data_IF_788471284355
#
_entry.id   IF_788471284355
#
_cell.length_a   1.000
_cell.length_b   1.000
_cell.length_c   1.000
_cell.angle_alpha   90.00
_cell.angle_beta   90.00
_cell.angle_gamma   90.00
#
_symmetry.space_group_name_H-M   'P 1'
#
loop_
_entity.id
_entity.type
_entity.pdbx_description
1 polymer ?
#
# COMPACT_ATOMS: atom_id res chain seq x y z
N UNK A 1 -4.75 -11.13 -19.79
CA UNK A 1 -4.63 -11.61 -18.51
C UNK A 1 -4.74 -11.04 -17.11
N UNK A 2 -3.64 -10.14 -17.29
CA UNK A 2 -4.07 -9.15 -15.72
C UNK A 2 -5.22 -9.30 -15.60
N UNK A 3 -5.77 -7.95 -16.57
CA UNK A 3 -7.14 -7.79 -16.22
C UNK A 3 -8.43 -8.33 -16.02
N UNK A 4 -8.39 -9.66 -16.45
CA UNK A 4 -9.02 -11.01 -16.19
C UNK A 4 -8.91 -11.65 -14.94
N UNK A 5 -7.40 -11.36 -14.11
CA UNK A 5 -7.56 -11.96 -12.83
C UNK A 5 -8.06 -11.29 -12.08
N UNK A 6 -7.89 -9.67 -12.56
CA UNK A 6 -8.08 -8.58 -11.52
C UNK A 6 -9.87 -8.37 -11.68
N UNK A 7 -10.25 -8.68 -12.84
CA UNK A 7 -12.02 -9.00 -12.74
C UNK A 7 -12.64 -10.23 -11.96
N UNK A 8 -11.87 -11.17 -11.60
CA UNK A 8 -12.03 -12.78 -11.21
C UNK A 8 -11.52 -11.92 -9.48
N UNK A 9 -10.88 -11.31 -9.10
CA UNK A 9 -10.51 -10.93 -7.96
C UNK A 9 -11.81 -10.02 -7.39
N UNK A 10 -11.91 -9.05 -8.30
CA UNK A 10 -13.06 -7.99 -7.80
C UNK A 10 -14.22 -8.72 -7.48
N UNK A 11 -14.70 -10.09 -8.56
CA UNK A 11 -15.62 -10.73 -8.22
C UNK A 11 -15.85 -11.82 -6.93
N UNK A 12 -14.51 -12.11 -6.68
CA UNK A 12 -14.39 -12.78 -5.21
C UNK A 12 -14.88 -11.90 -4.11
N UNK A 13 -15.46 -12.32 -3.14
CA UNK A 13 -15.38 -11.25 -1.76
C UNK A 13 -14.43 -11.66 -0.47
N UNK A 14 -13.32 -13.14 -1.24
CA UNK A 14 -12.59 -13.39 -0.31
C UNK A 14 -11.24 -12.31 -0.52
N UNK A 15 -11.63 -11.69 -1.62
CA UNK A 15 -10.18 -10.91 -2.12
C UNK A 15 -10.38 -9.19 -2.24
N UNK A 16 -11.97 -9.17 -1.77
CA UNK A 16 -12.47 -7.85 -1.26
C UNK A 16 -12.18 -7.42 0.98
N UNK A 17 -11.23 -7.01 0.86
CA UNK A 17 -10.79 -6.09 2.27
C UNK A 17 -11.74 -5.56 2.77
N UNK A 18 -12.86 -5.11 2.42
CA UNK A 18 -13.75 -3.92 2.59
C UNK A 18 -14.16 -4.31 3.93
N UNK A 19 -14.04 -3.38 4.92
CA UNK A 19 -15.15 -3.69 6.31
C UNK A 19 -14.07 -4.84 6.99
N UNK A 20 -12.69 -5.28 6.26
CA UNK A 20 -12.00 -6.21 7.30
C UNK A 20 -10.57 -4.97 7.88
N UNK A 21 -11.47 -4.30 9.11
CA UNK A 21 -10.46 -3.58 9.49
C UNK A 21 -9.95 -3.61 10.43
N UNK A 22 -9.21 -4.85 11.24
CA UNK A 22 -9.07 -5.50 12.37
C UNK A 22 -7.49 -5.83 12.41
N UNK A 23 -7.29 -4.91 11.67
CA UNK A 23 -5.29 -4.58 11.78
C UNK A 23 -5.06 -4.03 12.99
N UNK A 24 -4.60 -4.88 14.11
CA UNK A 24 -4.21 -4.53 15.34
C UNK A 24 -3.36 -3.31 15.55
N UNK A 25 -2.18 -3.12 14.66
CA UNK A 25 -1.20 -2.35 14.30
C UNK A 25 -1.75 -0.91 14.69
N UNK A 26 -3.08 -0.35 14.16
CA UNK A 26 -3.91 0.68 14.09
C UNK A 26 -4.42 0.89 15.54
N UNK A 27 -4.96 -0.18 16.23
CA UNK A 27 -5.11 0.04 17.87
C UNK A 27 -4.28 0.26 18.53
N UNK A 28 -2.77 0.65 18.46
CA UNK A 28 -1.92 0.86 19.19
C UNK A 28 -1.13 1.92 18.41
N UNK A 29 -1.83 2.86 18.21
CA UNK A 29 -0.98 4.03 17.63
C UNK A 29 -0.31 3.91 16.08
N UNK A 30 -0.26 3.28 15.90
CA UNK A 30 -0.01 2.16 14.60
C UNK A 30 1.59 2.83 13.70
N UNK A 31 1.93 4.03 13.79
CA UNK A 31 3.06 4.29 12.94
C UNK A 31 4.51 3.47 13.40
N UNK A 32 5.41 2.63 12.97
CA UNK A 32 6.48 2.21 12.71
C UNK A 32 7.32 3.52 12.73
N UNK A 33 7.48 4.39 13.97
CA UNK A 33 8.84 5.40 13.74
C UNK A 33 9.81 5.40 13.84
N UNK A 34 10.22 4.34 13.70
CA UNK A 34 11.97 3.59 13.05
C UNK A 34 11.79 3.75 12.22
N UNK A 35 10.94 2.94 11.22
CA UNK A 35 10.53 2.70 9.76
C UNK A 35 10.66 4.51 9.11
N UNK A 36 9.40 5.03 9.56
CA UNK A 36 9.39 6.50 9.58
C UNK A 36 10.87 7.31 9.63
N UNK A 37 11.75 6.98 10.05
CA UNK A 37 12.83 8.06 10.49
C UNK A 37 13.64 7.65 9.61
N UNK A 38 13.64 6.16 9.28
CA UNK A 38 14.61 5.49 8.15
C UNK A 38 14.27 6.22 6.71
N UNK A 39 12.95 6.13 6.70
CA UNK A 39 12.54 6.82 5.27
C UNK A 39 12.47 8.48 5.08
N UNK A 40 12.50 9.08 6.53
CA UNK A 40 13.22 10.49 6.55
C UNK A 40 14.91 10.15 5.85
N UNK A 41 15.78 9.73 6.69
CA UNK A 41 16.94 9.48 6.26
C UNK A 41 17.34 9.09 4.68
N UNK A 42 16.75 8.44 4.31
CA UNK A 42 16.63 8.32 2.68
C UNK A 42 16.40 9.12 1.58
N UNK A 43 15.24 9.98 2.15
CA UNK A 43 14.94 11.39 1.17
C UNK A 43 15.66 12.44 1.54
N UNK A 44 16.60 12.61 2.92
CA UNK A 44 17.51 13.48 3.00
C UNK A 44 18.64 12.64 1.79
N UNK A 45 19.12 11.70 2.22
CA UNK A 45 20.42 11.10 1.39
C UNK A 45 20.19 11.24 -0.20
N UNK A 46 18.94 11.14 -1.08
CA UNK A 46 18.51 10.96 -1.89
C UNK A 46 18.78 12.85 -2.67
N UNK A 47 18.60 14.03 -1.69
CA UNK A 47 18.31 14.57 -2.07
C UNK A 47 19.58 15.31 -3.12
N UNK A 48 19.47 15.95 -4.38
CA UNK A 48 20.48 16.01 -5.23
C UNK A 48 20.93 15.00 -6.28
N UNK A 49 20.34 13.84 -5.77
CA UNK A 49 20.33 12.68 -7.09
C UNK A 49 19.51 12.76 -7.77
N UNK A 50 19.81 12.00 -8.63
CA UNK A 50 18.78 11.71 -10.31
C UNK A 50 17.36 10.38 -9.64
N UNK A 51 17.15 10.66 -8.77
CA UNK A 51 16.28 9.51 -8.03
C UNK A 51 15.30 10.20 -7.84
N UNK A 52 14.33 9.69 -8.28
CA UNK A 52 12.56 10.49 -8.26
C UNK A 52 11.78 9.47 -7.00
N UNK A 53 11.74 9.94 -5.66
CA UNK A 53 10.76 9.32 -5.23
C UNK A 53 9.91 9.52 -5.38
N UNK A 54 9.10 8.71 -5.68
CA UNK A 54 7.28 8.29 -5.43
C UNK A 54 6.46 7.94 -3.58
N UNK A 55 6.31 9.32 -3.21
CA UNK A 55 6.07 9.19 -1.54
C UNK A 55 4.56 9.02 -1.56
N UNK A 56 4.20 7.58 -1.54
CA UNK A 56 3.16 6.85 -1.36
C UNK A 56 3.22 6.68 -0.11
N UNK A 57 3.91 7.03 1.07
CA UNK A 57 4.01 6.41 2.32
C UNK A 57 2.46 7.26 3.10
N UNK A 58 2.22 8.27 3.09
CA UNK A 58 0.85 9.27 3.76
C UNK A 58 -0.31 8.79 3.48
N UNK A 59 -0.94 8.61 2.47
CA UNK A 59 -2.16 7.60 1.38
C UNK A 59 -1.89 6.46 2.23
N UNK A 60 -0.98 5.33 2.61
CA UNK A 60 -0.72 4.07 2.75
C UNK A 60 -1.12 3.93 4.03
N UNK A 61 -0.51 4.63 4.74
CA UNK A 61 -0.92 4.94 6.28
C UNK A 61 -2.20 5.30 6.69
N UNK A 62 -3.24 6.02 5.70
CA UNK A 62 -4.57 5.88 6.64
C UNK A 62 -5.20 4.40 5.61
N UNK A 63 -4.73 3.63 5.14
CA UNK A 63 -5.82 2.17 4.48
C UNK A 63 -5.31 1.26 5.16
N UNK A 64 -6.04 1.52 6.19
CA UNK A 64 -5.74 0.10 7.17
C UNK A 64 -7.00 -0.69 7.17
N UNK A 65 -7.95 -0.52 6.20
CA UNK A 65 -9.00 -0.91 5.40
C UNK A 65 -8.71 -1.83 4.32
N UNK A 66 -7.35 -1.77 3.71
CA UNK A 66 -7.13 -2.55 2.10
C UNK A 66 -6.07 -3.59 2.87
N UNK A 67 -5.86 -4.37 3.58
CA UNK A 67 -5.08 -5.43 4.52
C UNK A 67 -5.94 -6.76 4.69
N UNK A 68 -5.38 -7.98 4.49
CA UNK A 68 -6.34 -8.73 4.06
C UNK A 68 -6.97 -9.19 5.69
N UNK A 69 -6.11 -9.00 6.65
CA UNK A 69 -6.30 -9.26 8.02
C UNK A 69 -6.46 -10.86 8.37
N UNK A 70 -7.53 -11.43 8.95
CA UNK A 70 -7.99 -12.49 8.73
C UNK A 70 -8.54 -13.36 7.58
N UNK A 71 -8.82 -12.58 6.46
CA UNK A 71 -8.90 -13.33 5.46
C UNK A 71 -7.54 -14.01 4.79
N UNK A 72 -6.59 -13.67 5.04
CA UNK A 72 -5.60 -14.19 4.76
C UNK A 72 -5.11 -15.68 5.19
N UNK A 73 -5.94 -16.34 5.65
CA UNK A 73 -6.01 -18.06 5.56
C UNK A 73 -4.99 -18.25 7.04
N UNK A 74 -4.48 -16.91 7.31
CA UNK A 74 -3.26 -17.56 8.38
C UNK A 74 -3.72 -17.44 10.08
N UNK A 75 -2.82 -17.85 10.99
CA UNK A 75 -3.07 -17.74 12.68
C UNK A 75 -2.78 -16.66 13.15
N UNK A 76 -2.11 -15.86 12.46
CA UNK A 76 -2.25 -14.02 12.44
C UNK A 76 -2.66 -12.96 11.52
N UNK A 77 -3.31 -12.04 12.21
CA UNK A 77 -3.70 -11.32 10.55
C UNK A 77 -2.69 -10.70 10.12
N UNK A 78 -2.89 -10.87 8.56
CA UNK A 78 -2.19 -10.41 7.46
C UNK A 78 -2.04 -8.71 7.49
N UNK A 79 -1.54 -7.85 7.87
CA UNK A 79 -1.46 -6.45 8.02
C UNK A 79 -0.64 -5.74 7.53
N UNK A 80 0.32 -6.54 6.17
CA UNK A 80 1.72 -6.42 5.63
C UNK A 80 1.06 -6.04 4.23
N UNK A 81 0.92 -7.25 3.71
CA UNK A 81 0.26 -7.33 1.83
C UNK A 81 -0.99 -6.67 2.00
N UNK A 82 -1.38 -6.37 0.84
CA UNK A 82 -2.69 -5.37 0.13
C UNK A 82 -3.46 -6.16 -0.23
N UNK A 83 -4.83 -6.18 -0.10
CA UNK A 83 -5.74 -6.42 -1.07
C UNK A 83 -5.71 -6.22 -2.19
N UNK A 84 -6.40 -6.90 -3.42
CA UNK A 84 -6.39 -6.71 -4.59
C UNK A 84 -8.28 -7.06 -4.74
N UNK A 85 -8.78 -6.13 -6.01
CA UNK A 85 -8.16 -4.35 -5.89
C UNK A 85 -8.20 -3.73 -4.78
N UNK A 86 -7.42 -3.00 -5.27
CA UNK A 86 -6.74 -2.01 -3.16
C UNK A 86 -5.79 -0.77 -3.84
N UNK A 87 -5.41 -0.57 -3.02
CA UNK A 87 -4.43 0.62 -2.56
C UNK A 87 -3.69 1.05 -3.68
N UNK A 88 -2.94 -0.73 -3.91
CA UNK A 88 -1.47 -0.95 -5.17
C UNK A 88 -1.93 -0.29 -6.34
N UNK A 89 -3.41 -0.15 -6.78
CA UNK A 89 -3.82 0.32 -8.16
C UNK A 89 -3.82 1.54 -8.21
N UNK A 90 -3.61 2.71 -7.07
CA UNK A 90 -3.91 4.05 -6.82
C UNK A 90 -2.22 4.29 -7.03
N UNK A 91 -1.05 3.46 -6.41
CA UNK A 91 0.17 3.75 -6.41
C UNK A 91 0.61 3.35 -7.92
N UNK A 92 -0.06 2.49 -8.70
CA UNK A 92 0.19 2.28 -10.09
C UNK A 92 0.04 3.61 -11.40
N UNK A 93 -1.33 4.26 -10.85
CA UNK A 93 -1.68 5.40 -10.93
C UNK A 93 -0.50 6.33 -10.81
N UNK A 94 -0.09 6.89 -9.87
CA UNK A 94 0.61 7.83 -9.23
C UNK A 94 2.13 7.25 -9.54
N UNK A 95 2.54 6.24 -10.28
CA UNK A 95 3.93 6.09 -10.77
C UNK A 95 3.59 6.38 -12.07
N UNK A 96 2.21 5.91 -12.80
CA UNK A 96 2.27 6.18 -14.39
C UNK A 96 2.85 7.75 -14.40
N UNK A 97 1.46 8.92 -13.50
CA UNK A 97 1.70 10.17 -13.49
C UNK A 97 3.16 10.92 -13.12
N UNK A 98 3.82 9.83 -12.10
CA UNK A 98 4.92 10.06 -12.12
C UNK A 98 6.23 10.25 -13.13
N UNK A 99 6.13 9.19 -13.97
CA UNK A 99 6.99 8.68 -14.70
C UNK A 99 6.71 9.77 -16.09
N UNK A 100 5.20 10.18 -16.47
CA UNK A 100 4.85 10.72 -17.68
C UNK A 100 5.25 12.49 -17.24
N UNK A 101 5.56 12.38 -15.98
CA UNK A 101 5.52 14.02 -15.59
C UNK A 101 7.26 14.12 -15.81
N UNK A 102 8.12 12.63 -15.95
CA UNK A 102 9.63 13.31 -15.61
C UNK A 102 9.85 13.08 -17.39
N UNK A 103 9.26 12.61 -18.30
CA UNK A 103 9.44 12.36 -19.65
C UNK A 103 9.01 13.18 -20.21
N UNK A 104 7.85 14.31 -20.10
CA UNK A 104 7.59 15.36 -20.57
C UNK A 104 8.40 16.24 -21.07
#
# INVERSE_FOLDING_TARGET
MVEQLYQNAKSDSRYNCFGLSNCSLWKKNGTNVEVRLVNQRLVRALKGSSFHILDITGMSEFRADAHPSTAGGKKQDDCMHWCLPGITDYWNDLLVASLSSIFS
#
